data_IF_457614853035
#
_entry.id   IF_457614853035
#
_cell.length_a   1.000
_cell.length_b   1.000
_cell.length_c   1.000
_cell.angle_alpha   90.00
_cell.angle_beta   90.00
_cell.angle_gamma   90.00
#
_symmetry.space_group_name_H-M   'P 1'
#
loop_
_entity.id
_entity.type
_entity.pdbx_description
1 polymer ?
#
# COMPACT_ATOMS: atom_id res chain seq x y z
N UNK A 1 26.99 -42.01 -54.45
CA UNK A 1 26.12 -40.55 -54.94
C UNK A 1 24.84 -41.25 -54.00
N UNK A 2 24.59 -39.76 -53.19
CA UNK A 2 23.14 -39.56 -52.22
C UNK A 2 23.45 -38.62 -52.02
N UNK A 3 23.51 -37.43 -52.90
CA UNK A 3 22.66 -35.97 -51.66
C UNK A 3 21.40 -35.73 -51.91
N UNK A 4 20.91 -35.94 -50.07
CA UNK A 4 19.73 -35.56 -49.45
C UNK A 4 19.15 -34.36 -50.44
N UNK A 5 17.77 -34.44 -50.96
CA UNK A 5 16.98 -33.47 -51.74
C UNK A 5 16.30 -33.00 -50.17
N UNK A 6 16.71 -31.92 -49.83
CA UNK A 6 15.89 -31.02 -48.37
C UNK A 6 14.99 -30.47 -49.54
N UNK A 7 13.12 -30.69 -48.82
CA UNK A 7 12.27 -30.31 -48.71
C UNK A 7 12.14 -28.77 -48.90
N UNK A 8 11.46 -28.56 -50.06
CA UNK A 8 10.74 -26.84 -50.24
C UNK A 8 9.42 -26.84 -49.39
N UNK A 9 8.88 -26.36 -48.38
CA UNK A 9 7.62 -26.19 -48.15
C UNK A 9 7.81 -24.97 -46.72
N UNK A 10 7.69 -23.33 -47.70
CA UNK A 10 6.42 -23.46 -47.96
C UNK A 10 5.35 -22.65 -46.99
N UNK A 11 4.83 -21.49 -47.32
CA UNK A 11 3.92 -20.91 -45.97
C UNK A 11 4.06 -20.57 -44.58
N UNK A 12 4.38 -19.27 -44.68
CA UNK A 12 3.34 -18.30 -43.96
C UNK A 12 3.04 -18.05 -42.71
N UNK A 13 3.05 -17.10 -42.00
CA UNK A 13 2.11 -17.06 -40.74
C UNK A 13 2.15 -17.37 -39.37
N UNK A 14 3.21 -17.08 -38.03
CA UNK A 14 1.95 -16.24 -37.19
C UNK A 14 3.26 -15.95 -36.19
N UNK A 15 3.09 -15.21 -35.55
CA UNK A 15 3.41 -15.24 -34.37
C UNK A 15 4.44 -13.98 -34.06
N UNK A 16 3.84 -12.25 -34.33
CA UNK A 16 3.84 -11.48 -33.90
C UNK A 16 3.35 -11.59 -31.94
N UNK A 17 4.32 -11.57 -31.60
CA UNK A 17 4.41 -12.14 -29.98
C UNK A 17 4.39 -10.61 -29.44
N UNK A 18 3.48 -10.22 -29.75
CA UNK A 18 3.31 -8.73 -28.20
C UNK A 18 3.38 -9.21 -26.98
N UNK A 19 4.51 -8.91 -26.61
CA UNK A 19 5.03 -9.99 -25.26
C UNK A 19 4.20 -8.36 -24.69
N UNK A 20 2.66 -8.41 -23.97
CA UNK A 20 1.91 -7.65 -23.18
C UNK A 20 3.12 -7.65 -22.10
N UNK A 21 3.85 -6.95 -22.02
CA UNK A 21 5.03 -6.45 -21.00
C UNK A 21 3.89 -5.40 -20.13
N UNK A 22 2.95 -6.76 -19.26
CA UNK A 22 1.92 -5.93 -18.35
C UNK A 22 3.18 -5.84 -17.04
N UNK A 23 3.65 -4.36 -17.12
CA UNK A 23 4.18 -4.08 -15.94
C UNK A 23 3.07 -3.71 -15.32
N UNK A 24 3.17 -4.90 -14.44
CA UNK A 24 2.60 -4.65 -13.06
C UNK A 24 3.75 -3.99 -12.09
N UNK A 25 4.00 -2.82 -12.56
CA UNK A 25 4.81 -1.64 -11.49
C UNK A 25 3.88 -1.84 -10.85
N UNK A 26 4.09 -2.74 -9.35
CA UNK A 26 4.58 -2.56 -7.82
C UNK A 26 2.79 -1.65 -7.41
N UNK A 27 1.50 -2.62 -7.09
CA UNK A 27 0.86 -2.02 -6.29
C UNK A 27 1.96 -1.69 -5.05
N UNK A 28 1.65 -0.55 -5.03
CA UNK A 28 2.95 -0.12 -3.96
C UNK A 28 2.52 -0.19 -2.66
N UNK A 29 3.20 -0.63 -1.73
CA UNK A 29 2.46 -0.82 -0.12
C UNK A 29 2.31 0.76 0.07
N UNK A 30 1.02 1.20 0.29
CA UNK A 30 1.05 2.45 0.47
C UNK A 30 0.54 2.72 2.02
N UNK A 31 1.72 1.82 2.56
CA UNK A 31 2.14 1.66 4.63
C UNK A 31 2.93 3.45 4.25
N UNK A 32 2.11 4.07 5.31
CA UNK A 32 2.66 5.80 5.60
C UNK A 32 2.47 6.58 4.76
N UNK A 33 1.85 6.21 3.27
CA UNK A 33 1.13 7.41 2.32
C UNK A 33 0.47 7.87 3.38
N UNK A 34 0.15 9.08 2.92
CA UNK A 34 -1.41 10.14 3.02
C UNK A 34 -2.13 9.74 2.59
N UNK A 35 -3.18 9.95 3.20
CA UNK A 35 -4.86 10.12 3.07
C UNK A 35 -5.38 10.66 3.39
N UNK A 36 -6.86 10.97 3.03
CA UNK A 36 -7.69 12.15 3.50
C UNK A 36 -8.96 11.31 3.80
N UNK A 37 -8.84 12.03 5.28
CA UNK A 37 -9.77 11.15 6.45
C UNK A 37 -11.34 11.96 6.19
N UNK A 38 -12.30 11.31 5.89
CA UNK A 38 -13.76 12.00 5.78
C UNK A 38 -14.34 12.85 6.37
N UNK A 39 -14.74 13.80 5.68
CA UNK A 39 -14.93 15.39 6.12
C UNK A 39 -15.92 15.08 7.32
N UNK A 40 -15.98 15.44 8.66
CA UNK A 40 -16.90 15.65 9.38
C UNK A 40 -16.46 14.38 10.37
N UNK A 41 -15.55 13.31 10.28
CA UNK A 41 -15.33 12.23 11.05
C UNK A 41 -14.67 12.49 12.81
N UNK A 42 -14.68 11.88 13.86
CA UNK A 42 -13.87 12.36 14.63
C UNK A 42 -12.45 12.33 13.97
N UNK A 43 -11.96 11.84 13.54
CA UNK A 43 -10.76 11.78 12.70
C UNK A 43 -10.21 13.25 11.91
N UNK A 44 -11.12 13.69 11.21
CA UNK A 44 -10.94 15.11 10.32
C UNK A 44 -10.17 16.21 11.35
N UNK A 45 -10.55 16.13 12.35
CA UNK A 45 -10.20 17.65 13.39
C UNK A 45 -8.80 17.40 13.49
N UNK A 46 -7.47 18.14 13.24
CA UNK A 46 -6.07 17.58 13.43
C UNK A 46 -5.65 18.84 14.87
N UNK A 47 -6.81 19.50 15.35
CA UNK A 47 -6.46 19.71 16.71
C UNK A 47 -6.67 19.67 17.99
N UNK A 48 -7.59 18.15 17.65
CA UNK A 48 -8.24 17.10 18.54
C UNK A 48 -6.74 16.71 19.30
N UNK A 49 -5.51 16.67 18.91
CA UNK A 49 -4.37 15.61 19.11
C UNK A 49 -4.99 14.07 19.21
N UNK A 50 -6.13 13.33 18.59
CA UNK A 50 -6.58 12.27 19.00
C UNK A 50 -5.73 11.94 17.99
N UNK A 51 -5.62 10.12 18.53
CA UNK A 51 -4.65 8.99 17.46
C UNK A 51 -6.48 8.39 17.32
N UNK A 52 -6.62 8.27 16.04
CA UNK A 52 -7.95 7.51 15.83
C UNK A 52 -7.64 6.79 14.40
N UNK A 53 -8.73 5.96 13.86
CA UNK A 53 -8.78 4.94 12.60
C UNK A 53 -10.13 5.32 11.70
N UNK A 54 -9.58 4.80 10.54
CA UNK A 54 -10.69 5.05 9.69
C UNK A 54 -10.80 4.04 9.14
N UNK A 55 -11.09 2.62 9.09
CA UNK A 55 -11.43 1.14 8.45
C UNK A 55 -11.58 1.38 7.18
N UNK A 56 -12.74 2.55 6.76
CA UNK A 56 -13.37 2.15 5.16
C UNK A 56 -12.54 3.19 4.32
N UNK A 57 -11.49 3.58 4.30
CA UNK A 57 -11.11 4.48 3.33
C UNK A 57 -10.46 4.00 2.27
N UNK A 58 -10.91 4.14 1.39
CA UNK A 58 -10.60 3.89 0.04
C UNK A 58 -9.70 4.18 -0.66
N UNK A 59 -8.68 5.10 -0.13
CA UNK A 59 -7.27 5.66 -0.80
C UNK A 59 -6.02 4.68 0.11
N UNK A 60 -6.59 3.68 0.96
CA UNK A 60 -5.15 2.77 1.27
C UNK A 60 -5.73 1.17 1.26
N UNK A 61 -5.56 0.62 -0.32
CA UNK A 61 -6.37 -0.33 -0.61
C UNK A 61 -6.47 -1.72 0.28
N UNK A 62 -5.53 -1.88 0.97
CA UNK A 62 -5.20 -3.13 1.94
C UNK A 62 -4.63 -2.27 2.87
N UNK A 63 -5.38 -1.42 3.85
CA UNK A 63 -4.73 -0.28 4.38
C UNK A 63 -5.95 0.17 5.24
N UNK A 64 -5.81 1.01 6.35
CA UNK A 64 -6.83 1.53 7.10
C UNK A 64 -6.21 2.89 7.31
N UNK A 65 -6.78 3.94 6.81
CA UNK A 65 -6.20 5.50 7.04
C UNK A 65 -6.44 5.70 8.35
N UNK A 66 -5.13 6.41 9.42
CA UNK A 66 -5.27 6.61 10.71
C UNK A 66 -4.57 7.73 10.64
N UNK A 67 -4.58 8.60 12.58
CA UNK A 67 -3.92 9.82 12.26
C UNK A 67 -3.91 9.24 13.57
N UNK A 68 -2.66 9.51 14.00
CA UNK A 68 -1.61 9.49 15.76
C UNK A 68 -1.36 11.20 15.90
N UNK A 69 -1.95 10.80 16.98
CA UNK A 69 -1.55 12.82 18.12
C UNK A 69 -0.90 13.65 17.04
N UNK A 70 -1.99 13.93 16.52
CA UNK A 70 -2.57 15.15 15.87
C UNK A 70 -1.30 15.11 14.65
N UNK A 71 -1.07 14.35 13.84
CA UNK A 71 -0.03 14.03 12.91
C UNK A 71 -0.98 14.11 11.90
N UNK A 72 -0.22 14.43 10.27
CA UNK A 72 -1.27 14.22 9.39
C UNK A 72 -1.56 12.93 8.97
N UNK A 73 -2.78 12.62 8.39
CA UNK A 73 -3.51 11.30 8.51
C UNK A 73 -2.71 10.76 7.22
N UNK A 74 -2.15 9.46 7.42
CA UNK A 74 -1.54 8.58 6.89
C UNK A 74 -2.18 6.82 6.67
N UNK A 75 -1.58 6.04 5.69
CA UNK A 75 -2.37 4.81 5.60
C UNK A 75 -1.24 3.74 6.56
N UNK A 76 -2.01 2.89 7.37
CA UNK A 76 -1.34 1.70 8.51
C UNK A 76 -1.68 0.78 8.42
N UNK A 77 -1.24 -0.05 9.30
CA UNK A 77 -1.91 -1.29 9.27
C UNK A 77 -1.76 -1.72 11.06
N UNK A 78 -2.21 -3.25 11.74
CA UNK A 78 -2.34 -3.39 12.96
C UNK A 78 -1.25 -4.04 12.76
N UNK A 79 -0.78 -3.84 14.22
CA UNK A 79 0.38 -4.68 14.25
C UNK A 79 0.68 -5.52 16.02
N UNK A 80 1.33 -6.41 16.27
CA UNK A 80 1.76 -6.36 17.59
C UNK A 80 2.84 -6.12 18.29
N UNK A 81 3.76 -6.47 17.29
CA UNK A 81 5.16 -5.82 18.04
C UNK A 81 5.78 -4.76 16.85
N UNK A 82 6.82 -4.27 17.82
CA UNK A 82 7.70 -2.94 16.40
C UNK A 82 8.50 -3.74 15.32
N UNK A 83 8.36 -4.90 15.33
CA UNK A 83 9.32 -5.73 14.26
C UNK A 83 8.15 -5.92 13.05
N UNK A 84 6.75 -5.82 13.71
CA UNK A 84 5.79 -5.62 12.29
C UNK A 84 5.90 -4.44 11.59
N UNK A 85 6.57 -3.58 12.16
CA UNK A 85 6.51 -2.06 10.95
C UNK A 85 7.70 -2.10 10.41
N UNK A 86 7.49 -1.72 9.24
CA UNK A 86 8.88 -1.55 8.07
C UNK A 86 9.74 -0.61 8.79
N UNK A 87 9.01 0.58 8.96
CA UNK A 87 9.89 2.19 9.10
C UNK A 87 9.34 2.77 10.49
N UNK A 88 8.69 2.03 11.36
CA UNK A 88 8.02 2.84 12.37
C UNK A 88 7.98 2.08 13.45
N UNK A 89 6.42 2.27 14.49
CA UNK A 89 6.25 1.62 15.59
C UNK A 89 5.11 1.23 16.25
N UNK A 90 4.93 0.12 16.49
CA UNK A 90 4.12 -0.09 16.86
C UNK A 90 3.11 0.36 18.17
N UNK A 91 2.24 0.94 18.38
CA UNK A 91 1.44 2.09 19.10
C UNK A 91 0.09 1.88 18.90
N UNK A 92 -0.45 1.74 20.06
CA UNK A 92 -1.86 1.77 20.72
C UNK A 92 -2.66 3.13 19.95
N UNK A 93 -3.61 2.69 19.74
CA UNK A 93 -4.57 3.85 19.17
C UNK A 93 -5.87 3.39 20.34
N UNK A 94 -5.93 4.64 21.44
CA UNK A 94 -6.71 4.35 22.28
C UNK A 94 -8.60 5.10 22.18
N UNK A 95 -8.59 5.57 21.70
CA UNK A 95 -9.78 6.02 20.55
C UNK A 95 -10.28 5.02 18.99
N UNK A 96 -11.21 4.23 19.39
CA UNK A 96 -11.63 3.76 18.10
C UNK A 96 -11.81 2.10 18.40
N UNK A 97 -10.74 1.48 18.77
CA UNK A 97 -10.22 0.14 18.52
C UNK A 97 -9.57 -0.83 19.78
N UNK A 98 -8.79 0.20 20.49
CA UNK A 98 -7.84 0.14 21.76
C UNK A 98 -6.57 -1.60 20.77
N UNK A 99 -6.60 -1.47 19.53
CA UNK A 99 -5.86 -1.74 18.71
C UNK A 99 -4.42 -0.89 18.20
N UNK A 100 -3.56 -1.83 18.37
CA UNK A 100 -1.96 -1.01 17.47
C UNK A 100 -1.85 -1.02 16.47
N UNK A 101 -1.28 0.50 15.56
CA UNK A 101 -1.32 0.13 14.42
C UNK A 101 0.43 0.77 14.29
N UNK A 102 1.05 0.74 13.46
CA UNK A 102 2.17 0.99 12.69
C UNK A 102 2.13 2.42 12.70
N UNK A 103 3.10 3.52 13.65
CA UNK A 103 3.63 4.84 13.26
C UNK A 103 4.73 5.02 12.85
N UNK A 104 4.90 5.68 11.47
CA UNK A 104 6.48 5.79 11.21
C UNK A 104 7.17 6.71 12.25
N UNK A 105 7.97 6.38 12.45
CA UNK A 105 8.87 6.72 13.06
C UNK A 105 10.27 8.36 11.97
N UNK A 106 9.12 8.78 11.41
CA UNK A 106 9.27 10.24 11.24
C UNK A 106 9.51 11.19 12.06
N UNK A 107 10.52 11.66 12.40
CA UNK A 107 10.53 12.77 13.47
C UNK A 107 9.61 13.90 13.60
N UNK A 108 8.41 13.27 14.90
CA UNK A 108 7.22 13.86 15.51
C UNK A 108 8.26 14.97 16.47
N UNK A 109 8.88 16.05 15.60
CA UNK A 109 9.45 17.31 16.10
C UNK A 109 8.70 17.63 17.71
N UNK A 110 9.53 16.98 18.61
CA UNK A 110 8.66 17.36 20.03
C UNK A 110 8.94 18.73 20.35
#
# INVERSE_FOLDING_TARGET
MQRWRHFLGGSLFAGALLALTVTLTACGDDMYASCDLEAGSLCADPESNVSCVEEQNLQCETQICARYKGSQAFCTTTCESDGDCVAGKCRQFPFGSNTSYCVEDVDIDE
#
